data_IF_386688072376
#
_entry.id   IF_386688072376
#
_cell.length_a   1.000
_cell.length_b   1.000
_cell.length_c   1.000
_cell.angle_alpha   90.00
_cell.angle_beta   90.00
_cell.angle_gamma   90.00
#
_symmetry.space_group_name_H-M   'P 1'
#
loop_
_entity.id
_entity.type
_entity.pdbx_description
1 polymer ?
#
# COMPACT_ATOMS: atom_id res chain seq x y z
N UNK A 1 31.69 -4.30 1.63
CA UNK A 1 30.40 -5.66 1.79
C UNK A 1 29.59 -4.80 0.45
N UNK A 2 28.75 -3.38 1.08
CA UNK A 2 27.48 -3.42 -0.32
C UNK A 2 28.18 -3.01 -1.27
N UNK A 3 29.31 -2.55 -1.12
CA UNK A 3 30.03 -2.09 -2.65
C UNK A 3 30.82 -2.87 -3.17
N UNK A 4 31.20 -3.81 -2.49
CA UNK A 4 31.57 -5.57 -2.86
C UNK A 4 30.33 -6.08 -3.89
N UNK A 5 29.62 -6.08 -3.08
CA UNK A 5 28.03 -7.04 -3.74
C UNK A 5 27.42 -5.97 -5.19
N UNK A 6 27.48 -5.11 -5.45
CA UNK A 6 27.05 -4.66 -6.56
C UNK A 6 28.81 -4.19 -7.49
N UNK A 7 29.99 -4.32 -7.04
CA UNK A 7 30.89 -4.48 -8.12
C UNK A 7 31.28 -5.87 -8.50
N UNK A 8 30.73 -7.01 -7.88
CA UNK A 8 30.59 -8.54 -8.06
C UNK A 8 29.44 -8.60 -8.91
N UNK A 9 28.16 -8.20 -8.67
CA UNK A 9 26.96 -8.04 -9.05
C UNK A 9 26.38 -7.43 -9.89
N UNK A 10 26.60 -6.73 -11.48
CA UNK A 10 26.43 -5.63 -11.83
C UNK A 10 25.21 -5.31 -12.15
N UNK A 11 24.41 -6.69 -11.90
CA UNK A 11 22.69 -6.67 -12.14
C UNK A 11 22.21 -6.45 -10.95
N UNK A 12 22.78 -6.14 -9.94
CA UNK A 12 21.84 -6.32 -8.50
C UNK A 12 21.11 -4.91 -9.08
N UNK A 13 20.01 -4.96 -8.43
CA UNK A 13 18.89 -3.60 -8.86
C UNK A 13 18.27 -3.16 -7.43
N UNK A 14 18.55 -3.77 -6.63
CA UNK A 14 17.44 -3.40 -5.64
C UNK A 14 18.27 -3.78 -4.09
N UNK A 15 18.37 -3.16 -3.04
CA UNK A 15 18.31 -3.69 -1.48
C UNK A 15 17.29 -3.31 -0.75
N UNK A 16 16.99 -5.05 0.17
CA UNK A 16 16.18 -4.54 1.25
C UNK A 16 17.43 -4.11 2.82
N UNK A 17 17.41 -3.06 3.30
CA UNK A 17 18.34 -2.72 3.97
C UNK A 17 17.49 -3.12 5.80
N UNK A 18 17.76 -3.91 6.34
CA UNK A 18 16.91 -4.42 7.28
C UNK A 18 17.91 -5.00 9.07
N UNK A 19 17.16 -4.07 10.14
CA UNK A 19 17.58 -4.59 11.21
C UNK A 19 16.59 -5.40 12.33
N UNK A 20 16.91 -6.44 12.57
CA UNK A 20 16.36 -7.13 13.20
C UNK A 20 16.17 -7.54 14.99
N UNK A 21 16.81 -6.12 15.44
CA UNK A 21 17.08 -6.06 16.70
C UNK A 21 17.57 -4.82 17.21
N UNK A 22 16.78 -4.84 18.18
CA UNK A 22 17.04 -3.14 19.59
C UNK A 22 18.20 -3.44 19.94
N UNK A 23 19.27 -2.35 20.57
CA UNK A 23 20.78 -2.49 20.74
C UNK A 23 20.79 -2.51 22.45
N UNK A 24 20.96 -4.21 22.94
CA UNK A 24 21.31 -4.52 24.37
C UNK A 24 23.35 -4.13 24.46
N UNK A 25 22.82 -3.43 25.71
CA UNK A 25 24.24 -3.42 26.00
C UNK A 25 25.55 -2.43 25.44
N UNK A 26 24.44 -1.39 25.06
CA UNK A 26 25.24 -0.31 24.65
C UNK A 26 26.14 0.39 25.12
N UNK A 27 27.56 0.14 24.32
CA UNK A 27 29.23 0.57 24.86
C UNK A 27 29.90 0.79 23.28
N UNK A 28 30.68 1.44 23.36
CA UNK A 28 31.56 2.02 22.16
C UNK A 28 32.89 1.98 22.73
N UNK A 29 33.95 1.15 22.83
CA UNK A 29 35.39 1.49 22.70
C UNK A 29 35.91 2.90 22.31
N UNK A 30 34.85 3.09 21.07
CA UNK A 30 35.71 4.51 20.85
C UNK A 30 35.42 6.05 21.20
N UNK A 31 34.25 5.76 22.16
CA UNK A 31 33.59 6.70 23.15
C UNK A 31 34.70 7.23 24.33
N UNK A 32 34.74 8.40 24.71
CA UNK A 32 35.14 8.61 25.99
C UNK A 32 33.99 9.07 26.84
N UNK A 33 32.98 9.56 26.03
CA UNK A 33 31.63 9.65 27.16
C UNK A 33 30.26 8.81 26.24
N UNK A 34 30.26 8.07 27.14
CA UNK A 34 29.04 6.47 26.71
C UNK A 34 27.67 7.37 26.18
N UNK A 35 27.48 8.43 27.48
CA UNK A 35 25.81 9.23 26.89
C UNK A 35 25.70 9.34 25.40
N UNK A 36 26.45 9.83 24.77
CA UNK A 36 26.67 10.28 23.45
C UNK A 36 26.32 8.39 22.59
N UNK A 37 26.34 7.46 22.62
CA UNK A 37 26.67 6.23 21.98
C UNK A 37 25.46 6.23 21.27
N UNK A 38 23.72 6.58 21.55
CA UNK A 38 22.75 6.54 20.42
C UNK A 38 22.89 7.52 19.43
N UNK A 39 23.48 9.12 20.02
CA UNK A 39 23.31 9.81 18.81
C UNK A 39 24.58 9.50 17.53
N UNK A 40 25.77 8.89 18.21
CA UNK A 40 26.90 8.80 17.39
C UNK A 40 26.72 7.33 16.78
N UNK A 41 25.57 6.41 17.02
CA UNK A 41 25.45 5.67 16.32
C UNK A 41 24.54 5.96 14.93
N UNK A 42 23.74 6.58 15.55
CA UNK A 42 22.37 7.02 14.27
C UNK A 42 23.50 7.72 12.84
N UNK A 43 24.24 9.08 13.87
CA UNK A 43 24.82 9.61 12.76
C UNK A 43 26.25 8.38 12.43
N UNK A 44 26.43 7.63 12.89
CA UNK A 44 27.37 6.49 11.76
C UNK A 44 26.56 5.79 10.53
N UNK A 45 25.53 5.20 11.00
CA UNK A 45 24.22 4.86 10.33
C UNK A 45 24.61 5.68 9.01
N UNK A 46 23.78 6.98 9.33
CA UNK A 46 23.60 7.90 7.93
C UNK A 46 24.73 7.97 7.64
N UNK A 47 26.00 8.45 7.99
CA UNK A 47 27.27 8.71 7.22
C UNK A 47 27.48 6.93 6.19
N UNK A 48 27.09 5.93 6.52
CA UNK A 48 27.13 4.79 5.64
C UNK A 48 26.78 5.14 4.79
N UNK A 49 24.85 5.64 5.27
CA UNK A 49 24.04 5.30 4.24
C UNK A 49 24.21 6.90 2.70
N UNK A 50 24.88 7.52 3.62
CA UNK A 50 25.23 8.77 2.32
C UNK A 50 26.17 8.29 1.14
N UNK A 51 27.69 7.57 1.89
CA UNK A 51 28.25 6.81 1.01
C UNK A 51 27.79 6.12 0.13
N UNK A 52 26.69 5.39 0.34
CA UNK A 52 26.10 4.66 -0.48
C UNK A 52 25.10 5.40 -1.69
N UNK A 53 24.60 6.03 -1.39
CA UNK A 53 23.72 7.26 -1.97
C UNK A 53 24.47 7.89 -2.33
N UNK A 54 25.73 8.17 -2.21
CA UNK A 54 26.95 9.23 -3.50
C UNK A 54 27.22 8.31 -4.48
N UNK A 55 27.69 6.71 -4.72
CA UNK A 55 27.84 6.05 -4.99
C UNK A 55 27.04 5.75 -6.20
N UNK A 56 26.08 5.02 -5.49
CA UNK A 56 24.69 4.37 -6.16
C UNK A 56 23.26 5.08 -5.87
N UNK A 57 23.29 6.32 -6.68
CA UNK A 57 22.47 6.83 -6.21
C UNK A 57 21.19 6.79 -6.77
N UNK A 58 20.58 6.04 -7.83
CA UNK A 58 19.77 5.69 -8.57
C UNK A 58 19.14 4.02 -7.83
N UNK A 59 19.76 3.39 -7.02
CA UNK A 59 19.66 1.81 -6.72
C UNK A 59 18.32 2.09 -5.46
N UNK A 60 17.54 1.69 -5.85
CA UNK A 60 16.05 1.79 -5.24
C UNK A 60 16.42 0.80 -3.79
N UNK A 61 16.00 1.40 -2.79
CA UNK A 61 16.55 0.32 -1.29
C UNK A 61 14.98 0.53 -0.27
N UNK A 62 14.75 -0.48 0.03
CA UNK A 62 13.96 -0.21 0.82
C UNK A 62 14.20 -0.74 2.82
N UNK A 63 13.80 0.29 3.53
CA UNK A 63 13.46 0.22 4.74
C UNK A 63 13.31 -0.60 5.51
N UNK A 64 14.00 -1.18 6.12
CA UNK A 64 13.24 -2.33 7.80
C UNK A 64 14.26 -2.44 8.42
N UNK A 65 12.90 -2.91 9.31
CA UNK A 65 13.57 -3.15 10.89
C UNK A 65 12.60 -4.07 11.99
N UNK A 66 12.40 -5.55 11.12
CA UNK A 66 11.25 -5.95 11.92
C UNK A 66 9.85 -5.62 11.57
N UNK A 67 9.98 -5.22 9.63
CA UNK A 67 8.92 -4.13 9.91
C UNK A 67 9.24 -2.97 9.56
N UNK A 68 8.00 -2.36 10.20
CA UNK A 68 8.23 -0.59 10.24
C UNK A 68 9.00 0.11 11.09
N UNK A 69 10.31 -0.63 12.19
CA UNK A 69 10.21 -0.35 13.39
C UNK A 69 11.37 1.03 13.49
N UNK A 70 11.59 1.92 12.30
CA UNK A 70 12.36 2.63 12.07
C UNK A 70 12.40 3.87 11.03
N UNK A 71 11.14 3.53 10.76
CA UNK A 71 10.44 4.06 9.65
C UNK A 71 10.23 6.08 10.25
N UNK A 72 11.30 6.73 9.53
CA UNK A 72 11.03 8.42 9.74
C UNK A 72 11.28 8.92 8.77
N UNK A 73 11.22 10.17 8.26
CA UNK A 73 11.27 10.95 7.20
C UNK A 73 13.42 11.36 6.75
N UNK A 74 13.82 11.41 8.15
CA UNK A 74 15.65 11.61 8.09
C UNK A 74 16.23 10.25 7.44
N UNK A 75 15.38 9.05 8.20
CA UNK A 75 15.68 7.80 7.37
C UNK A 75 15.38 7.89 5.72
N UNK A 76 14.62 8.14 5.49
CA UNK A 76 13.83 8.15 3.80
C UNK A 76 14.11 9.05 3.02
N UNK A 77 15.31 10.18 3.43
CA UNK A 77 16.21 10.86 2.61
C UNK A 77 16.98 9.57 1.84
N UNK A 78 17.00 8.52 2.43
CA UNK A 78 18.19 7.52 2.18
C UNK A 78 17.25 6.38 1.20
N UNK A 79 15.99 6.10 1.93
CA UNK A 79 15.16 5.20 0.91
C UNK A 79 14.09 5.34 0.13
N UNK A 80 13.77 4.49 -1.08
CA UNK A 80 12.92 4.92 -2.18
C UNK A 80 11.35 3.92 -1.35
N UNK A 81 11.63 3.39 -0.09
CA UNK A 81 10.01 2.82 0.25
C UNK A 81 10.38 2.13 1.58
N UNK A 82 9.59 1.84 2.44
CA UNK A 82 9.90 0.94 3.55
C UNK A 82 9.01 -0.18 3.37
N UNK A 83 9.63 -1.29 4.32
CA UNK A 83 8.63 -2.36 4.62
C UNK A 83 7.61 -2.03 5.83
N UNK A 84 5.98 -1.94 6.03
CA UNK A 84 5.37 -0.96 6.72
C UNK A 84 5.21 -2.11 8.26
N UNK A 85 5.28 -3.35 8.10
CA UNK A 85 4.90 -4.23 9.47
C UNK A 85 5.74 -5.34 9.16
N UNK A 86 5.91 -6.86 9.77
CA UNK A 86 6.41 -8.34 9.23
C UNK A 86 4.97 -8.89 8.94
N UNK A 87 3.67 -8.00 9.98
CA UNK A 87 2.48 -8.22 9.96
C UNK A 87 1.81 -8.40 8.50
N UNK A 88 1.63 -9.58 7.96
CA UNK A 88 0.97 -9.29 5.72
C UNK A 88 -0.05 -10.24 6.23
N UNK A 89 -0.92 -10.25 7.48
CA UNK A 89 -2.39 -10.60 7.61
C UNK A 89 -2.92 -9.43 6.77
N UNK A 90 -3.70 -9.93 5.89
CA UNK A 90 -4.83 -8.75 4.66
C UNK A 90 -5.38 -7.77 6.23
N UNK A 91 -6.40 -8.22 7.05
CA UNK A 91 -7.18 -7.25 7.65
C UNK A 91 -5.93 -6.26 8.11
N UNK A 92 -5.73 -6.74 9.13
CA UNK A 92 -4.15 -6.41 9.95
C UNK A 92 -3.63 -5.02 9.15
N UNK A 93 -2.89 -5.61 7.84
CA UNK A 93 -2.92 -4.38 7.16
C UNK A 93 -3.34 -3.52 6.55
N UNK A 94 -4.79 -3.38 6.57
CA UNK A 94 -6.04 -2.33 6.69
C UNK A 94 -6.09 -1.40 7.23
N UNK A 95 -5.68 -1.90 8.50
CA UNK A 95 -5.60 -0.97 9.83
C UNK A 95 -4.47 -0.64 10.01
N UNK A 96 -2.93 -0.83 9.33
CA UNK A 96 -1.76 -0.31 9.68
C UNK A 96 -1.89 0.35 8.55
N UNK A 97 -1.81 0.13 7.38
CA UNK A 97 -2.03 1.02 6.29
C UNK A 97 -3.08 2.29 6.76
N UNK A 98 -4.20 1.92 7.24
CA UNK A 98 -4.76 3.33 7.64
C UNK A 98 -3.98 4.43 8.49
N UNK A 99 -3.17 3.53 9.68
CA UNK A 99 -2.45 4.51 11.00
C UNK A 99 -1.31 5.15 9.84
N UNK A 100 -0.56 4.22 8.90
CA UNK A 100 0.58 5.09 7.99
C UNK A 100 0.20 6.10 7.17
N UNK A 101 -1.07 5.75 6.58
CA UNK A 101 -1.68 7.14 5.93
C UNK A 101 -1.66 8.78 6.93
N UNK A 102 -1.82 8.34 7.81
CA UNK A 102 -1.63 9.89 8.16
C UNK A 102 -0.16 10.65 8.31
N UNK A 103 0.47 9.82 8.20
CA UNK A 103 2.22 10.70 7.86
C UNK A 103 2.97 10.37 6.94
N UNK A 104 2.91 9.24 6.34
CA UNK A 104 3.53 8.88 5.00
C UNK A 104 2.89 8.71 3.84
N UNK A 105 3.51 8.97 2.55
CA UNK A 105 2.85 8.88 1.16
C UNK A 105 2.86 7.53 1.20
N UNK A 106 1.43 6.86 0.12
CA UNK A 106 1.14 5.66 0.12
C UNK A 106 2.47 5.24 -1.28
N UNK A 107 3.40 6.08 -1.59
CA UNK A 107 4.68 5.65 -2.65
C UNK A 107 5.61 4.92 -1.51
N UNK A 108 5.71 5.56 -0.11
CA UNK A 108 7.15 5.25 0.55
C UNK A 108 6.53 3.63 1.10
N UNK A 109 5.39 3.57 1.07
CA UNK A 109 4.54 2.25 1.77
C UNK A 109 4.85 0.66 0.85
N UNK A 110 5.66 -0.17 1.23
CA UNK A 110 5.39 -1.79 -0.19
C UNK A 110 4.84 -2.48 1.21
N UNK A 111 3.85 -3.11 0.36
CA UNK A 111 2.89 -3.99 0.88
C UNK A 111 2.86 -5.20 -0.13
N UNK A 112 2.93 -6.54 0.43
CA UNK A 112 3.07 -7.43 -0.55
C UNK A 112 2.42 -8.58 0.00
N UNK A 113 1.61 -9.10 -1.24
CA UNK A 113 0.95 -10.41 -0.73
C UNK A 113 1.61 -11.12 -0.21
N UNK A 114 1.32 -12.15 0.63
CA UNK A 114 1.55 -13.82 1.50
C UNK A 114 1.18 -14.80 1.33
N UNK A 115 1.90 -16.04 2.20
CA UNK A 115 1.05 -17.03 2.59
C UNK A 115 0.43 -16.70 3.88
N UNK A 116 -0.02 -15.42 4.58
CA UNK A 116 -0.02 -15.41 5.82
C UNK A 116 -1.76 -14.84 5.61
N UNK A 117 -2.47 -15.51 6.88
CA UNK A 117 -4.32 -14.64 6.87
C UNK A 117 -5.04 -16.34 5.85
N UNK A 118 -6.19 -16.27 5.90
CA UNK A 118 -7.13 -16.70 5.66
C UNK A 118 -7.96 -16.49 4.25
N UNK A 119 -7.41 -14.97 3.95
CA UNK A 119 -8.71 -14.30 3.25
C UNK A 119 -8.38 -15.22 1.94
N UNK A 120 -8.72 -15.02 0.56
CA UNK A 120 -8.60 -15.05 -0.52
C UNK A 120 -7.43 -14.44 -0.68
N UNK A 121 -6.86 -14.93 -2.43
CA UNK A 121 -5.58 -14.03 -2.82
C UNK A 121 -6.01 -12.79 -3.65
N UNK A 122 -7.47 -12.66 -3.89
CA UNK A 122 -7.86 -11.67 -4.18
C UNK A 122 -8.12 -10.77 -2.86
N UNK A 123 -8.84 -11.08 -2.03
CA UNK A 123 -8.44 -10.05 -1.02
C UNK A 123 -7.33 -9.09 -0.48
N UNK A 124 -6.34 -10.54 -0.12
CA UNK A 124 -4.88 -10.01 -0.47
C UNK A 124 -4.61 -9.10 -1.18
N UNK A 125 -4.42 -9.40 -2.44
CA UNK A 125 -4.04 -8.51 -3.30
C UNK A 125 -4.49 -6.88 -3.84
N UNK A 126 -5.74 -6.80 -3.08
CA UNK A 126 -6.65 -5.53 -3.02
C UNK A 126 -6.30 -4.66 -2.11
N UNK A 127 -5.90 -5.11 -0.90
CA UNK A 127 -5.07 -4.72 0.16
C UNK A 127 -3.98 -4.25 -0.01
N UNK A 128 -3.01 -5.14 -0.74
CA UNK A 128 -1.55 -5.03 -0.73
C UNK A 128 -1.85 -3.91 -2.23
N UNK A 129 -2.60 -3.45 -2.95
CA UNK A 129 -2.54 -2.16 -3.85
C UNK A 129 -2.55 -0.97 -3.15
N UNK A 130 -2.59 -0.37 -2.11
CA UNK A 130 -2.94 0.37 -1.48
C UNK A 130 -1.54 1.42 -1.24
N UNK A 131 -0.14 0.55 -1.72
CA UNK A 131 0.85 1.14 -1.79
C UNK A 131 1.77 0.79 -3.10
N UNK A 132 2.91 0.47 -2.76
CA UNK A 132 3.69 -0.58 -3.54
C UNK A 132 3.87 -1.97 -3.99
N UNK A 133 3.26 -2.64 -4.35
CA UNK A 133 2.56 -3.74 -4.55
C UNK A 133 3.62 -4.75 -4.72
N UNK A 134 3.77 -5.84 -4.29
CA UNK A 134 4.89 -7.21 -4.44
C UNK A 134 4.16 -8.63 -4.12
N UNK A 135 4.88 -9.63 -4.60
CA UNK A 135 4.46 -10.91 -3.95
C UNK A 135 5.61 -11.45 -3.31
N UNK A 136 5.43 -11.98 -1.85
CA UNK A 136 5.94 -12.90 -1.49
C UNK A 136 5.78 -14.31 -1.06
N UNK A 137 5.44 -15.13 -2.21
CA UNK A 137 4.52 -16.74 -2.57
C UNK A 137 5.24 -17.30 -3.57
N UNK A 138 4.97 -18.60 -3.32
CA UNK A 138 5.45 -19.36 -4.28
C UNK A 138 4.74 -19.40 -5.62
N UNK A 139 5.03 -18.52 -6.56
CA UNK A 139 3.84 -18.59 -7.67
C UNK A 139 4.07 -19.61 -8.33
N UNK A 140 4.79 -20.35 -8.54
CA UNK A 140 4.40 -21.79 -9.02
C UNK A 140 3.52 -22.77 -8.65
N UNK A 141 3.02 -22.71 -7.47
CA UNK A 141 2.49 -23.38 -6.53
C UNK A 141 0.42 -22.40 -6.48
N UNK A 142 0.43 -21.55 -7.31
CA UNK A 142 -0.40 -20.83 -7.40
C UNK A 142 -1.81 -21.86 -7.77
N UNK A 143 -3.18 -22.14 -7.55
CA UNK A 143 -4.40 -22.56 -8.32
C UNK A 143 -4.52 -21.35 -9.60
N UNK A 144 -4.68 -22.12 -10.80
CA UNK A 144 -4.76 -21.33 -12.41
C UNK A 144 -5.46 -20.59 -12.43
N UNK A 145 -6.26 -20.35 -11.79
CA UNK A 145 -7.80 -18.89 -11.73
C UNK A 145 -6.86 -18.05 -10.83
N UNK A 146 -6.37 -18.32 -9.48
CA UNK A 146 -5.50 -17.41 -8.77
C UNK A 146 -4.20 -16.78 -9.31
N UNK A 147 -3.66 -17.17 -9.78
CA UNK A 147 -2.64 -17.16 -11.05
C UNK A 147 -3.27 -16.31 -12.35
N UNK A 148 -4.20 -16.44 -12.72
CA UNK A 148 -4.81 -15.90 -13.81
C UNK A 148 -5.63 -14.38 -13.23
N UNK A 149 -5.96 -14.20 -11.92
CA UNK A 149 -6.08 -13.53 -11.53
C UNK A 149 -5.18 -12.45 -10.89
N UNK A 150 -4.27 -12.74 -10.29
CA UNK A 150 -3.02 -11.97 -9.80
C UNK A 150 -1.99 -11.32 -11.30
N UNK A 151 -2.33 -11.91 -12.47
CA UNK A 151 -1.61 -11.36 -13.52
C UNK A 151 -2.87 -10.04 -14.10
N UNK A 152 -4.02 -10.49 -14.05
CA UNK A 152 -4.85 -9.45 -14.09
C UNK A 152 -4.50 -8.08 -13.01
N UNK A 153 -4.62 -8.67 -11.70
CA UNK A 153 -4.42 -7.03 -11.00
C UNK A 153 -3.41 -6.37 -11.06
N UNK A 154 -2.26 -7.22 -11.34
CA UNK A 154 -0.71 -6.25 -11.96
C UNK A 154 -0.65 -5.46 -12.69
N UNK A 155 -2.07 -6.09 -13.86
CA UNK A 155 -2.07 -5.52 -15.26
C UNK A 155 -3.17 -3.88 -14.96
N UNK A 156 -4.25 -4.26 -13.89
CA UNK A 156 -4.92 -3.14 -13.42
C UNK A 156 -4.17 -2.13 -12.76
N UNK A 157 -2.96 -2.55 -11.74
CA UNK A 157 -2.17 -1.90 -11.10
C UNK A 157 -1.52 -1.06 -11.90
N UNK A 158 -0.90 -1.31 -12.79
CA UNK A 158 0.25 -0.51 -13.75
C UNK A 158 -0.59 0.32 -14.33
N UNK A 159 -1.56 0.22 -14.21
CA UNK A 159 -2.79 1.39 -14.88
C UNK A 159 -2.57 2.52 -13.78
N UNK A 160 -2.85 1.88 -12.55
CA UNK A 160 -3.58 2.71 -11.25
C UNK A 160 -2.34 3.16 -11.02
N UNK A 161 -0.98 2.83 -10.77
CA UNK A 161 -0.20 3.07 -9.87
C UNK A 161 0.54 4.15 -9.56
N UNK A 162 0.49 5.40 -10.78
CA UNK A 162 0.66 6.68 -10.81
C UNK A 162 0.00 7.43 -9.97
N UNK A 163 -1.75 7.38 -10.18
CA UNK A 163 -2.48 7.54 -8.85
C UNK A 163 -2.28 7.36 -7.98
N UNK A 164 -2.37 6.03 -7.72
CA UNK A 164 -2.16 5.95 -5.97
C UNK A 164 -0.67 5.91 -5.35
N UNK A 165 0.37 6.17 -6.12
CA UNK A 165 1.75 6.78 -5.34
C UNK A 165 1.10 7.71 -5.25
N UNK A 166 0.99 8.98 -5.95
CA UNK A 166 1.19 10.80 -6.34
C UNK A 166 -0.05 11.46 -6.61
N UNK A 167 -1.36 10.35 -6.47
CA UNK A 167 -2.53 10.85 -6.09
C UNK A 167 -2.71 11.81 -4.59
N UNK A 168 -3.77 12.55 -4.77
CA UNK A 168 -4.25 12.95 -3.16
C UNK A 168 -5.31 11.50 -2.49
N UNK A 169 -4.76 11.03 -1.64
CA UNK A 169 -5.24 10.20 -0.65
C UNK A 169 -6.14 10.71 0.53
N UNK A 170 -7.74 10.13 0.34
CA UNK A 170 -8.69 10.67 1.42
C UNK A 170 -9.03 9.12 1.93
N UNK A 171 -9.26 8.99 3.16
CA UNK A 171 -9.67 8.05 4.05
C UNK A 171 -10.96 8.41 4.30
N UNK A 172 -11.71 7.06 3.83
CA UNK A 172 -13.59 7.50 3.52
C UNK A 172 -14.22 6.67 4.54
N UNK A 173 -13.59 5.92 5.01
CA UNK A 173 -14.63 4.99 6.06
C UNK A 173 -13.13 4.32 7.07
N UNK A 174 -13.76 4.68 8.06
CA UNK A 174 -12.65 4.36 9.44
C UNK A 174 -12.87 3.11 9.88
N UNK A 175 -11.75 2.18 9.96
CA UNK A 175 -11.58 0.73 9.83
C UNK A 175 -12.05 0.19 11.25
N UNK A 176 -11.93 1.04 12.39
CA UNK A 176 -12.05 0.92 13.44
C UNK A 176 -13.24 1.73 13.95
N UNK A 177 -14.18 2.15 13.38
CA UNK A 177 -15.56 3.19 13.66
C UNK A 177 -16.66 1.95 12.82
N UNK A 178 -16.99 1.13 12.09
CA UNK A 178 -17.64 0.56 11.71
C UNK A 178 -17.49 -0.91 11.01
N UNK A 179 -18.20 -1.45 9.72
CA UNK A 179 -18.16 -2.59 9.86
C UNK A 179 -17.12 -2.85 8.06
N UNK A 180 -16.65 -1.15 7.60
CA UNK A 180 -16.50 -0.92 5.93
C UNK A 180 -14.81 -0.17 6.16
N UNK A 181 -13.93 -0.41 5.69
CA UNK A 181 -13.00 0.28 5.29
C UNK A 181 -13.29 0.94 3.92
N UNK A 182 -12.75 2.66 3.88
CA UNK A 182 -12.14 2.66 2.43
C UNK A 182 -11.30 3.37 2.45
N UNK A 183 -10.99 3.55 1.74
CA UNK A 183 -9.39 4.17 1.05
C UNK A 183 -10.04 5.10 -0.50
N UNK A 184 -9.45 6.50 -0.83
CA UNK A 184 -9.56 6.79 -2.19
C UNK A 184 -8.41 7.05 -2.56
N UNK A 185 -8.00 7.63 -3.80
CA UNK A 185 -6.68 7.82 -4.63
C UNK A 185 -7.74 8.55 -5.41
N UNK A 186 -6.97 9.94 -5.87
CA UNK A 186 -7.48 11.23 -6.77
C UNK A 186 -6.41 11.70 -7.98
N UNK A 187 -5.97 11.29 -8.80
CA UNK A 187 -5.33 11.88 -9.41
C UNK A 187 -5.31 13.78 -9.67
N UNK A 188 -4.03 14.55 -9.78
CA UNK A 188 -3.92 16.01 -9.34
C UNK A 188 -4.58 16.69 -10.24
N UNK A 189 -4.90 16.38 -11.46
CA UNK A 189 -6.20 16.69 -12.46
C UNK A 189 -7.62 16.25 -12.21
N UNK A 190 -7.74 15.24 -10.97
CA UNK A 190 -8.63 14.75 -10.70
C UNK A 190 -9.88 14.00 -12.16
N UNK A 191 -9.10 13.87 -13.26
CA UNK A 191 -9.65 12.71 -14.27
C UNK A 191 -9.73 11.44 -13.92
N UNK A 192 -8.95 11.33 -13.12
CA UNK A 192 -8.81 8.95 -12.62
C UNK A 192 -8.63 8.93 -11.34
N UNK A 193 -9.38 8.49 -10.58
CA UNK A 193 -8.94 8.08 -8.93
C UNK A 193 -9.75 6.47 -8.63
N UNK A 194 -8.78 5.94 -7.97
CA UNK A 194 -9.27 4.48 -7.18
C UNK A 194 -9.39 4.21 -5.88
N UNK A 195 -10.90 3.57 -5.56
CA UNK A 195 -11.21 3.47 -4.14
C UNK A 195 -11.56 1.68 -4.01
N UNK A 196 -11.01 1.85 -2.89
CA UNK A 196 -10.68 0.79 -2.05
C UNK A 196 -11.93 0.15 -1.23
N UNK A 197 -12.31 -1.01 -1.15
CA UNK A 197 -13.26 -0.71 -0.15
C UNK A 197 -13.17 -2.36 0.49
N UNK A 198 -13.48 -2.36 1.89
CA UNK A 198 -13.37 -3.81 2.23
C UNK A 198 -14.26 -3.99 3.79
N UNK A 199 -14.74 -5.13 3.58
CA UNK A 199 -15.33 -5.56 4.53
C UNK A 199 -14.48 -5.93 5.98
N UNK A 200 -14.23 -5.33 6.90
CA UNK A 200 -13.67 -5.46 8.05
C UNK A 200 -14.41 -5.87 9.66
N UNK A 201 -15.66 -6.58 9.27
CA UNK A 201 -16.59 -7.06 10.61
C UNK A 201 -16.73 -8.82 10.06
N UNK A 202 -16.62 -9.04 11.29
CA UNK A 202 -17.25 -11.24 10.56
C UNK A 202 -18.70 -11.14 11.54
N UNK A 203 -19.25 -10.28 11.97
CA UNK A 203 -20.66 -10.39 12.39
C UNK A 203 -21.47 -10.63 11.00
N UNK A 204 -22.33 -11.28 11.54
CA UNK A 204 -23.38 -11.78 10.47
C UNK A 204 -24.51 -10.36 10.13
N UNK A 205 -24.31 -10.79 8.82
CA UNK A 205 -25.37 -9.56 8.40
C UNK A 205 -24.75 -7.90 8.18
N UNK A 206 -23.19 -8.69 8.33
CA UNK A 206 -22.61 -6.97 7.96
C UNK A 206 -21.63 -6.82 6.94
N UNK A 207 -22.18 -5.48 6.24
CA UNK A 207 -21.60 -4.95 5.10
C UNK A 207 -21.54 -3.77 4.46
N UNK A 208 -21.46 -3.37 3.35
CA UNK A 208 -22.18 -1.55 3.44
C UNK A 208 -23.25 -1.21 3.49
N UNK A 209 -24.20 -0.95 4.27
CA UNK A 209 -25.30 -0.33 4.38
C UNK A 209 -25.65 0.57 3.78
N UNK A 210 -24.72 1.99 3.82
CA UNK A 210 -24.95 3.27 3.27
C UNK A 210 -23.96 3.36 1.85
N UNK A 211 -23.92 4.25 1.26
CA UNK A 211 -22.99 4.76 0.31
C UNK A 211 -22.21 5.39 1.28
N UNK A 212 -20.41 5.02 0.42
CA UNK A 212 -19.25 6.15 0.90
C UNK A 212 -19.29 7.29 0.20
N UNK A 213 -19.50 8.22 0.90
CA UNK A 213 -19.14 9.78 0.13
C UNK A 213 -17.91 9.41 -0.41
N UNK A 214 -17.34 10.32 -1.42
CA UNK A 214 -16.02 10.66 -1.74
C UNK A 214 -15.34 11.67 -1.88
N UNK A 215 -14.31 12.27 -1.89
CA UNK A 215 -13.81 12.81 -2.00
C UNK A 215 -12.80 14.07 -2.18
N UNK A 216 -12.58 14.77 -2.91
CA UNK A 216 -11.24 15.53 -4.18
C UNK A 216 -11.78 15.50 -4.98
N UNK A 217 -12.92 14.77 -5.71
CA UNK A 217 -13.27 14.64 -7.39
C UNK A 217 -14.09 16.47 -7.30
N UNK A 218 -13.88 16.98 -8.87
CA UNK A 218 -14.06 17.98 -9.18
C UNK A 218 -15.96 17.93 -9.34
N UNK A 219 -16.51 18.87 -9.18
CA UNK A 219 -17.98 18.96 -8.54
C UNK A 219 -18.37 18.62 -9.91
N UNK A 220 -17.59 19.44 -11.09
CA UNK A 220 -18.52 19.77 -12.41
C UNK A 220 -18.40 18.86 -13.53
N UNK A 221 -17.25 17.88 -13.38
CA UNK A 221 -17.04 16.89 -13.91
C UNK A 221 -18.06 15.54 -14.01
N UNK A 222 -17.75 14.68 -15.07
CA UNK A 222 -18.61 13.17 -15.29
C UNK A 222 -17.54 12.62 -15.09
N UNK A 223 -18.44 11.32 -14.18
CA UNK A 223 -17.67 10.04 -13.82
C UNK A 223 -18.17 9.22 -14.11
N UNK A 224 -17.33 7.88 -14.64
CA UNK A 224 -18.02 6.78 -14.99
C UNK A 224 -17.05 5.69 -13.74
N UNK A 225 -17.47 4.59 -13.20
CA UNK A 225 -17.33 4.23 -12.24
C UNK A 225 -17.61 2.37 -12.91
N UNK A 226 -16.42 1.73 -12.48
CA UNK A 226 -15.96 0.34 -13.08
C UNK A 226 -15.25 -0.46 -11.75
N UNK A 227 -16.10 -1.42 -11.60
CA UNK A 227 -15.23 -2.53 -10.87
C UNK A 227 -14.54 -3.27 -11.39
N UNK A 228 -12.87 -3.28 -10.87
CA UNK A 228 -11.91 -4.00 -10.92
C UNK A 228 -11.54 -5.07 -10.28
N UNK A 229 -10.52 -5.91 -10.87
CA UNK A 229 -9.70 -7.21 -9.79
C UNK A 229 -11.23 -7.90 -9.86
N UNK A 230 -11.93 -8.27 -10.16
CA UNK A 230 -13.13 -9.03 -10.59
C UNK A 230 -12.15 -10.58 -10.62
N UNK A 231 -12.65 -11.85 -9.77
CA UNK A 231 -11.98 -12.77 -9.74
C UNK A 231 -12.71 -13.51 -10.68
N UNK A 232 -11.85 -14.78 -11.42
CA UNK A 232 -12.92 -15.33 -12.86
C UNK A 232 -13.54 -16.50 -12.41
N UNK A 233 -14.92 -16.08 -12.81
CA UNK A 233 -16.36 -16.20 -13.19
C UNK A 233 -17.26 -15.26 -12.21
N UNK A 234 -16.87 -14.32 -11.58
CA UNK A 234 -17.40 -13.44 -10.87
C UNK A 234 -17.78 -12.31 -12.23
N UNK A 235 -18.90 -11.66 -11.83
CA UNK A 235 -19.64 -10.66 -12.11
C UNK A 235 -19.49 -9.35 -11.16
N UNK A 236 -18.95 -8.00 -12.29
CA UNK A 236 -19.67 -7.01 -10.92
C UNK A 236 -21.33 -6.68 -10.61
N UNK A 237 -21.67 -6.03 -9.73
CA UNK A 237 -22.64 -5.91 -9.45
C UNK A 237 -22.99 -4.06 -9.40
N UNK A 238 -22.32 -3.43 -10.28
CA UNK A 238 -22.25 -1.73 -10.83
C UNK A 238 -22.48 -2.22 -12.32
N UNK A 239 -23.17 -1.20 -12.59
CA UNK A 239 -23.77 -1.15 -13.83
C UNK A 239 -22.33 0.13 -14.41
N UNK A 240 -21.18 -0.13 -15.09
CA UNK A 240 -20.49 0.81 -15.87
C UNK A 240 -20.83 1.36 -16.69
N UNK A 241 -22.08 1.03 -17.47
CA UNK A 241 -22.84 2.27 -18.04
C UNK A 241 -23.06 3.88 -17.46
N UNK A 242 -23.55 3.52 -16.29
CA UNK A 242 -24.05 5.00 -15.63
C UNK A 242 -22.46 5.76 -15.59
N UNK A 243 -22.94 6.95 -15.28
CA UNK A 243 -22.21 8.39 -15.26
C UNK A 243 -22.68 9.35 -14.14
N UNK A 244 -21.84 9.20 -13.21
CA UNK A 244 -22.12 10.32 -12.10
C UNK A 244 -21.54 11.59 -12.26
N UNK A 245 -22.10 12.68 -11.77
CA UNK A 245 -21.21 13.99 -11.45
C UNK A 245 -20.28 13.56 -10.39
N UNK A 246 -19.21 14.37 -10.21
CA UNK A 246 -18.58 14.44 -8.90
C UNK A 246 -18.94 14.92 -7.88
N UNK A 247 -19.99 15.90 -8.12
CA UNK A 247 -20.91 16.47 -6.65
C UNK A 247 -21.66 14.92 -6.31
N UNK A 248 -22.61 14.50 -7.36
CA UNK A 248 -23.04 13.41 -6.64
C UNK A 248 -22.30 12.96 -5.70
N UNK A 249 -20.97 12.07 -6.00
CA UNK A 249 -20.34 11.04 -5.67
C UNK A 249 -19.93 11.38 -4.03
N UNK A 250 -19.54 13.14 -4.14
CA UNK A 250 -19.11 13.41 -3.04
C UNK A 250 -20.38 14.02 -2.05
N UNK A 251 -21.46 13.82 -2.11
CA UNK A 251 -22.72 14.31 -1.63
C UNK A 251 -23.59 12.80 -1.08
N UNK A 252 -23.85 12.16 -2.00
CA UNK A 252 -24.47 11.45 -2.26
C UNK A 252 -23.81 10.09 -1.85
N UNK A 253 -22.96 9.77 -3.01
CA UNK A 253 -21.68 8.45 -2.30
C UNK A 253 -22.34 7.71 -3.32
N UNK A 254 -21.63 6.20 -3.21
CA UNK A 254 -21.44 5.23 -3.73
C UNK A 254 -21.53 4.07 -3.07
N UNK A 255 -22.46 2.78 -2.85
CA UNK A 255 -22.60 1.70 -2.33
C UNK A 255 -21.72 0.95 -3.08
N UNK A 256 -20.11 0.20 -2.45
CA UNK A 256 -19.63 -0.88 -3.14
C UNK A 256 -20.42 -1.97 -3.36
N UNK A 257 -21.30 -2.48 -1.75
CA UNK A 257 -21.87 -3.46 -1.51
C UNK A 257 -21.38 -4.51 -1.43
N UNK A 258 -20.22 -4.05 -0.27
CA UNK A 258 -19.15 -5.25 0.13
C UNK A 258 -20.02 -6.17 1.24
N UNK A 259 -19.62 -7.33 1.23
CA UNK A 259 -20.15 -8.01 2.42
C UNK A 259 -20.01 -9.49 2.26
N UNK A 260 -20.20 -10.32 3.20
CA UNK A 260 -19.09 -11.22 3.48
C UNK A 260 -18.65 -12.48 2.36
N UNK A 261 -19.43 -12.47 1.31
CA UNK A 261 -19.04 -13.26 -0.18
C UNK A 261 -18.67 -12.32 -1.33
N UNK A 262 -18.43 -11.67 -0.45
CA UNK A 262 -17.40 -10.14 -1.59
C UNK A 262 -16.73 -8.94 -0.59
N UNK A 263 -16.16 -9.64 -0.08
CA UNK A 263 -15.24 -8.78 0.95
C UNK A 263 -14.32 -7.61 0.51
N UNK A 264 -14.15 -7.76 -0.24
CA UNK A 264 -13.34 -6.28 -1.13
C UNK A 264 -13.72 -5.99 -2.85
N UNK A 265 -13.85 -4.58 -2.71
CA UNK A 265 -14.37 -4.19 -3.99
C UNK A 265 -13.47 -3.04 -4.30
N UNK A 266 -12.85 -3.30 -5.42
CA UNK A 266 -11.81 -1.91 -6.00
C UNK A 266 -12.46 -1.23 -6.96
N UNK A 267 -12.79 0.24 -7.28
CA UNK A 267 -13.79 0.91 -8.31
C UNK A 267 -12.89 2.02 -8.83
N UNK A 268 -12.53 1.38 -10.16
CA UNK A 268 -11.86 2.62 -10.79
C UNK A 268 -13.03 3.85 -10.61
N UNK A 269 -12.71 4.98 -11.05
CA UNK A 269 -13.32 6.37 -11.62
C UNK A 269 -12.93 7.30 -12.55
N UNK A 270 -12.93 6.80 -13.51
CA UNK A 270 -12.66 8.17 -15.07
C UNK A 270 -13.69 9.09 -15.34
N UNK A 271 -13.04 9.92 -15.63
CA UNK A 271 -13.62 11.23 -16.18
C UNK A 271 -14.28 10.82 -17.28
N UNK A 272 -15.41 11.30 -17.71
CA UNK A 272 -16.12 10.95 -18.93
C UNK A 272 -16.00 11.89 -19.82
N UNK A 273 -15.00 12.26 -21.34
CA UNK A 273 -14.82 13.47 -21.79
C UNK A 273 -16.06 13.42 -22.68
#
# INVERSE_FOLDING_TARGET
VVDDLFTKNPSLAYIKWDCNAVIYNAYSSHLKDQAAFYIQYVEGLYKVLERIRAKYPKVPMMLCSGGGGRVDYAALKYFTEFWPSDNTDPMERIFIQWEYSYFYPSIASSNHVTDWGKQPIKFRTDVAMMGKLGFDIVVSKLPENDLKFCQLAIKNYNELKKTIWQGEQYRLANPSEGSVASMLYVSNDQSAAVSFNYLVNNRYDEGSKLPIKMQGLNSEKRYRLKEINLYPGTNSTLNSSMVYSGDFLMKVGFNPNVKSDRTSVVIKIEEVK
#
